data_IF_706203223981
#
_entry.id   IF_706203223981
#
_cell.length_a   1.000
_cell.length_b   1.000
_cell.length_c   1.000
_cell.angle_alpha   90.00
_cell.angle_beta   90.00
_cell.angle_gamma   90.00
#
_symmetry.space_group_name_H-M   'P 1'
#
loop_
_entity.id
_entity.type
_entity.pdbx_description
1 polymer ?
#
# COMPACT_ATOMS: atom_id res chain seq x y z
N UNK A 1 4.49 -18.02 15.75
CA UNK A 1 3.60 -16.57 15.20
C UNK A 1 4.43 -15.46 15.74
N UNK A 2 6.08 -15.43 16.34
CA UNK A 2 6.77 -14.26 16.42
C UNK A 2 7.62 -14.01 15.45
N UNK A 3 8.21 -15.13 14.11
CA UNK A 3 9.06 -14.30 13.23
C UNK A 3 8.74 -13.66 11.91
N UNK A 4 7.32 -14.36 11.63
CA UNK A 4 6.80 -13.08 10.37
C UNK A 4 6.40 -11.31 10.65
N UNK A 5 6.12 -11.25 12.24
CA UNK A 5 5.93 -10.47 12.64
C UNK A 5 7.66 -9.13 12.87
N UNK A 6 9.05 -9.85 13.41
CA UNK A 6 10.04 -9.61 13.45
C UNK A 6 10.64 -9.28 12.11
N UNK A 7 10.38 -10.21 10.49
CA UNK A 7 10.09 -9.53 9.37
C UNK A 7 9.91 -8.43 8.91
N UNK A 8 9.16 -8.10 9.10
CA UNK A 8 8.53 -6.22 8.49
C UNK A 8 9.59 -5.51 9.50
N UNK A 9 9.90 -5.55 10.75
CA UNK A 9 10.98 -4.55 11.21
C UNK A 9 12.03 -3.94 9.87
N UNK A 10 12.18 -2.94 9.70
CA UNK A 10 12.73 -2.19 8.65
C UNK A 10 12.43 -1.66 7.82
N UNK A 11 11.00 -2.26 7.44
CA UNK A 11 10.33 -1.88 6.75
C UNK A 11 9.62 -0.61 7.02
N UNK A 12 9.53 0.61 5.60
CA UNK A 12 8.24 2.06 5.89
C UNK A 12 7.19 1.65 5.25
N UNK A 13 6.39 1.89 4.80
CA UNK A 13 5.18 2.33 4.26
C UNK A 13 4.69 3.96 3.81
N UNK A 14 4.88 4.37 2.51
CA UNK A 14 4.12 5.38 1.94
C UNK A 14 3.02 4.92 1.44
N UNK A 15 1.58 5.34 2.43
CA UNK A 15 -0.08 5.73 2.26
C UNK A 15 -0.10 7.30 1.11
N UNK A 16 -0.92 7.17 0.10
CA UNK A 16 -1.11 7.89 -0.88
C UNK A 16 -2.76 7.73 -1.20
N UNK A 17 -3.45 8.94 -1.24
CA UNK A 17 -4.91 8.62 -1.67
C UNK A 17 -5.08 9.99 -2.29
N UNK A 18 -5.88 9.67 -3.09
CA UNK A 18 -6.31 11.55 -4.36
C UNK A 18 -7.26 11.55 -3.62
N UNK A 19 -7.80 11.38 -2.40
CA UNK A 19 -9.02 11.93 -1.41
C UNK A 19 -10.82 11.53 -2.87
N UNK A 20 -10.73 10.89 -3.66
CA UNK A 20 -11.18 10.65 -5.00
C UNK A 20 -12.25 9.46 -4.19
N UNK A 21 -13.56 9.55 -4.16
CA UNK A 21 -14.22 8.65 -3.29
C UNK A 21 -14.93 7.48 -4.51
N UNK A 22 -14.26 6.16 -3.95
CA UNK A 22 -14.52 5.06 -4.47
C UNK A 22 -15.00 4.03 -3.56
N UNK A 23 -16.40 3.63 -3.86
CA UNK A 23 -17.03 2.91 -2.87
C UNK A 23 -17.13 0.98 -3.18
N UNK A 24 -16.46 0.60 -2.24
CA UNK A 24 -16.25 -0.86 -2.39
C UNK A 24 -17.50 -1.76 -3.17
N UNK A 25 -18.71 -1.84 -2.61
CA UNK A 25 -19.33 -2.39 -3.71
C UNK A 25 -19.34 -1.72 -5.38
N UNK A 26 -19.17 -0.90 -5.80
CA UNK A 26 -19.44 -0.15 -7.13
C UNK A 26 -17.95 -0.69 -7.65
N UNK A 27 -16.96 -1.35 -7.20
CA UNK A 27 -15.32 -1.60 -7.45
C UNK A 27 -15.77 -3.42 -7.95
N UNK A 28 -16.07 -4.12 -7.06
CA UNK A 28 -17.00 -5.30 -6.79
C UNK A 28 -18.11 -5.18 -8.36
N UNK A 29 -18.83 -4.64 -8.28
CA UNK A 29 -19.88 -4.81 -9.32
C UNK A 29 -19.26 -4.34 -10.71
N UNK A 30 -18.24 -3.65 -10.95
CA UNK A 30 -17.54 -3.20 -12.41
C UNK A 30 -16.84 -4.29 -12.41
N UNK A 31 -15.91 -5.37 -11.53
CA UNK A 31 -15.51 -6.34 -11.58
C UNK A 31 -15.94 -7.53 -12.49
N UNK A 32 -17.11 -8.06 -11.78
CA UNK A 32 -18.13 -8.76 -12.04
C UNK A 32 -18.75 -8.72 -13.71
N UNK A 33 -18.64 -7.27 -13.71
CA UNK A 33 -19.46 -7.09 -15.11
C UNK A 33 -18.53 -7.11 -15.85
N UNK A 34 -17.42 -7.35 -16.26
CA UNK A 34 -16.29 -7.04 -16.88
C UNK A 34 -15.99 -8.76 -16.88
N UNK A 35 -16.78 -10.01 -15.95
CA UNK A 35 -16.77 -11.24 -16.44
C UNK A 35 -15.35 -12.05 -15.75
N UNK A 36 -14.87 -11.20 -15.15
CA UNK A 36 -13.35 -12.30 -14.40
C UNK A 36 -13.65 -12.73 -13.23
N UNK A 37 -13.27 -14.11 -12.84
CA UNK A 37 -13.28 -14.97 -11.47
C UNK A 37 -12.28 -14.76 -10.89
N UNK A 38 -12.30 -14.23 -9.41
CA UNK A 38 -11.72 -14.45 -8.49
C UNK A 38 -10.44 -15.48 -8.85
N UNK A 39 -8.72 -14.92 -8.76
CA UNK A 39 -7.49 -15.22 -8.97
C UNK A 39 -7.57 -16.62 -7.84
N UNK A 40 -7.25 -17.51 -7.42
CA UNK A 40 -6.88 -18.24 -6.29
C UNK A 40 -6.45 -17.42 -5.27
N UNK A 41 -6.31 -18.22 -4.01
CA UNK A 41 -6.23 -17.07 -2.62
C UNK A 41 -4.06 -17.38 -2.65
N UNK A 42 -3.63 -15.42 -2.85
CA UNK A 42 -1.96 -16.27 -2.96
C UNK A 42 -1.69 -16.95 -2.10
N UNK A 43 -0.43 -17.73 -2.12
CA UNK A 43 0.45 -18.09 -0.93
C UNK A 43 1.27 -17.00 -1.21
N UNK A 44 2.15 -16.71 0.11
CA UNK A 44 2.87 -16.24 0.03
C UNK A 44 3.85 -17.07 1.04
N UNK A 45 5.41 -17.12 1.01
CA UNK A 45 5.75 -17.56 2.02
C UNK A 45 5.41 -16.89 3.24
N UNK A 46 6.31 -17.64 4.82
CA UNK A 46 6.44 -16.56 5.78
C UNK A 46 7.00 -14.97 5.40
N UNK A 47 7.40 -14.26 5.42
CA UNK A 47 8.41 -12.99 5.95
C UNK A 47 9.22 -14.01 7.05
N UNK A 48 10.47 -13.33 6.03
CA UNK A 48 11.92 -13.75 6.93
C UNK A 48 12.49 -12.57 6.97
N UNK A 49 13.17 -11.88 8.34
CA UNK A 49 14.19 -10.86 8.32
C UNK A 49 15.50 -11.32 7.54
N UNK A 50 16.00 -12.26 7.53
CA UNK A 50 17.05 -12.67 6.31
C UNK A 50 16.94 -12.49 4.86
N UNK A 51 15.90 -12.73 4.24
CA UNK A 51 15.41 -12.33 3.50
C UNK A 51 13.73 -11.64 3.47
N UNK A 52 13.81 -10.79 2.90
CA UNK A 52 12.96 -9.80 2.77
C UNK A 52 12.05 -9.74 1.16
N UNK A 53 13.37 -9.45 0.68
CA UNK A 53 13.70 -9.89 -0.92
C UNK A 53 12.98 -11.00 -1.45
N UNK A 54 13.05 -11.82 -0.74
CA UNK A 54 12.43 -12.85 -1.79
C UNK A 54 10.83 -12.96 -1.66
N UNK A 55 10.16 -12.40 -0.36
CA UNK A 55 8.73 -12.38 0.11
C UNK A 55 8.04 -11.52 -0.17
N UNK A 56 8.93 -10.01 -1.18
CA UNK A 56 8.69 -8.96 -1.96
C UNK A 56 8.28 -9.35 -3.15
N UNK A 57 9.46 -10.75 -3.57
CA UNK A 57 9.55 -10.88 -5.11
C UNK A 57 7.68 -11.59 -5.21
N UNK A 58 7.64 -12.64 -4.08
CA UNK A 58 6.30 -13.66 -3.94
C UNK A 58 5.19 -12.72 -3.98
N UNK A 59 5.05 -11.75 -3.03
CA UNK A 59 3.90 -10.57 -3.15
C UNK A 59 3.69 -9.91 -4.43
N UNK A 60 4.93 -9.84 -5.48
CA UNK A 60 5.53 -8.75 -6.49
C UNK A 60 4.63 -9.91 -7.34
N UNK A 61 4.52 -11.04 -7.08
CA UNK A 61 3.75 -11.93 -8.39
C UNK A 61 2.04 -12.22 -7.85
N UNK A 62 2.19 -11.73 -6.79
CA UNK A 62 0.34 -11.69 -6.26
C UNK A 62 -0.46 -10.59 -6.85
N UNK A 63 -1.50 -10.87 -6.94
CA UNK A 63 -2.42 -9.84 -8.09
C UNK A 63 -3.46 -9.19 -6.80
N UNK A 64 -3.49 -7.68 -6.92
CA UNK A 64 -5.03 -7.43 -6.30
C UNK A 64 -5.97 -7.46 -7.43
N UNK A 65 -7.38 -8.34 -7.81
CA UNK A 65 -7.90 -8.47 -8.34
C UNK A 65 -8.89 -7.46 -8.73
N UNK A 66 -9.01 -6.66 -8.04
CA UNK A 66 -10.07 -4.90 -7.82
C UNK A 66 -9.22 -4.33 -8.97
N UNK A 67 -8.00 -4.38 -9.32
CA UNK A 67 -7.02 -2.94 -9.51
C UNK A 67 -7.74 -2.32 -10.77
N UNK A 68 -7.66 -3.40 -11.56
CA UNK A 68 -7.98 -3.08 -13.09
C UNK A 68 -10.08 -2.63 -13.08
N UNK A 69 -10.51 -2.58 -12.20
CA UNK A 69 -12.13 -2.22 -11.85
C UNK A 69 -11.93 -0.79 -11.40
N UNK A 70 -10.95 -0.67 -10.17
CA UNK A 70 -10.52 0.23 -9.90
C UNK A 70 -9.84 1.24 -10.48
N UNK A 71 -9.05 1.18 -11.66
CA UNK A 71 -7.95 1.79 -12.38
C UNK A 71 -9.07 2.40 -13.74
N UNK A 72 -10.34 1.63 -13.50
CA UNK A 72 -11.35 2.27 -15.08
C UNK A 72 -11.99 3.32 -14.27
N UNK A 73 -12.65 3.20 -12.90
CA UNK A 73 -13.21 3.81 -12.47
C UNK A 73 -12.22 5.13 -11.62
N UNK A 74 -11.68 5.15 -11.10
CA UNK A 74 -10.80 6.24 -10.68
C UNK A 74 -9.55 6.62 -11.41
N UNK A 75 -9.41 7.56 -12.82
CA UNK A 75 -7.89 7.89 -13.44
C UNK A 75 -6.83 7.99 -12.30
N UNK A 76 -7.19 8.47 -11.06
CA UNK A 76 -5.75 9.31 -10.18
C UNK A 76 -5.20 7.80 -10.30
N UNK A 77 -5.79 6.74 -9.62
CA UNK A 77 -5.14 5.30 -9.23
C UNK A 77 -4.00 4.96 -10.07
N UNK A 78 -4.11 5.24 -11.31
CA UNK A 78 -2.86 4.92 -12.27
C UNK A 78 -1.85 6.40 -12.00
N UNK A 79 -2.54 6.76 -11.74
CA UNK A 79 -1.39 8.48 -11.40
C UNK A 79 -0.96 8.26 -10.55
N UNK A 80 -1.19 7.74 -9.49
CA UNK A 80 -1.04 7.43 -7.68
C UNK A 80 0.45 6.55 -8.06
N UNK A 81 -0.50 5.44 -8.50
CA UNK A 81 0.24 4.37 -8.76
C UNK A 81 1.80 4.54 -9.75
N UNK A 82 1.65 5.45 -10.88
CA UNK A 82 2.98 5.70 -11.17
C UNK A 82 3.85 6.70 -10.69
N UNK A 83 3.36 7.98 -9.87
CA UNK A 83 3.78 8.65 -9.06
C UNK A 83 4.86 7.81 -8.12
N UNK A 84 4.17 6.66 -7.32
CA UNK A 84 4.83 5.88 -6.52
C UNK A 84 5.94 5.16 -6.93
N UNK A 85 6.11 4.37 -8.22
CA UNK A 85 6.77 3.92 -8.80
C UNK A 85 7.98 4.45 -9.53
N UNK A 86 7.93 5.65 -9.53
CA UNK A 86 9.15 6.24 -9.57
C UNK A 86 9.88 7.05 -8.44
N UNK A 87 9.40 6.88 -7.29
CA UNK A 87 10.39 7.33 -6.22
C UNK A 87 11.47 6.12 -5.72
N UNK A 88 12.38 7.13 -5.68
CA UNK A 88 13.69 6.43 -5.21
C UNK A 88 13.66 5.79 -4.21
N UNK A 89 14.10 5.14 -4.43
CA UNK A 89 14.05 3.79 -3.16
C UNK A 89 12.73 3.06 -2.51
N UNK A 90 11.78 2.86 -3.45
CA UNK A 90 10.61 2.72 -3.75
C UNK A 90 10.97 0.60 -3.89
N UNK A 91 10.64 -0.32 -3.31
CA UNK A 91 11.13 -1.52 -3.47
C UNK A 91 9.74 -2.11 -4.00
N UNK A 92 8.52 -1.55 -3.61
CA UNK A 92 7.31 -2.09 -4.09
C UNK A 92 5.98 -1.25 -4.06
N UNK A 93 5.20 -1.32 -5.08
CA UNK A 93 4.27 -0.43 -5.22
C UNK A 93 3.61 -1.39 -5.49
N UNK A 94 1.52 -0.75 -4.92
CA UNK A 94 0.49 -1.29 -5.46
C UNK A 94 -0.79 -0.17 -5.08
N UNK A 95 -1.87 -0.51 -5.09
CA UNK A 95 -3.41 -0.21 -4.88
C UNK A 95 -3.85 -0.97 -3.80
N UNK A 96 -4.25 -0.58 -2.75
CA UNK A 96 -4.46 -1.37 -1.73
C UNK A 96 -5.95 -1.30 -1.66
N UNK A 97 -6.85 -2.98 -1.26
CA UNK A 97 -7.79 -3.56 -1.27
C UNK A 97 -8.87 -2.92 -2.56
N UNK A 98 -9.96 -2.35 -2.50
CA UNK A 98 -10.75 -1.76 -3.35
C UNK A 98 -10.09 -0.18 -4.04
N UNK A 99 -9.03 0.10 -3.68
CA UNK A 99 -8.87 1.62 -3.90
C UNK A 99 -9.64 2.87 -2.99
N UNK A 100 -9.36 4.07 -3.01
CA UNK A 100 -8.74 4.79 -4.11
C UNK A 100 -6.73 4.58 -3.64
N UNK A 101 -6.82 4.40 -2.23
CA UNK A 101 -5.35 4.41 -1.78
C UNK A 101 -4.77 3.54 -2.54
N UNK A 102 -3.53 4.23 -2.56
CA UNK A 102 -2.20 3.52 -2.91
C UNK A 102 -0.97 3.46 -1.90
N UNK A 103 0.09 2.67 -2.25
CA UNK A 103 1.20 2.65 -1.41
C UNK A 103 2.30 2.18 -2.25
N UNK A 104 3.69 2.44 -1.66
CA UNK A 104 4.70 2.06 -1.89
C UNK A 104 5.51 1.73 -0.11
N UNK A 105 6.39 0.73 -0.44
CA UNK A 105 7.38 0.08 0.15
C UNK A 105 8.75 0.49 0.40
N UNK A 106 9.65 0.66 1.45
CA UNK A 106 11.06 1.20 1.40
C UNK A 106 11.63 0.71 2.26
N UNK A 107 13.13 0.13 2.19
CA UNK A 107 13.96 -0.27 3.65
C UNK A 107 14.49 0.24 4.72
N UNK A 108 14.05 1.87 4.01
CA UNK A 108 15.00 3.05 4.53
C UNK A 108 13.67 3.78 5.08
N UNK A 109 13.32 4.49 6.14
CA UNK A 109 12.87 5.28 6.72
C UNK A 109 13.11 6.90 5.76
N UNK A 110 14.49 7.25 5.84
CA UNK A 110 14.53 8.74 4.98
C UNK A 110 14.04 8.56 3.78
N UNK A 111 13.78 7.67 3.24
CA UNK A 111 13.35 7.48 1.76
C UNK A 111 12.19 7.43 1.80
N UNK A 112 11.34 6.97 2.43
CA UNK A 112 9.67 7.46 2.40
C UNK A 112 9.34 8.54 3.14
N UNK A 113 9.93 9.00 3.98
CA UNK A 113 9.79 10.36 4.45
C UNK A 113 10.28 11.18 3.00
N UNK A 114 11.39 11.25 2.57
CA UNK A 114 11.34 12.25 1.70
C UNK A 114 10.61 11.77 0.49
N UNK A 115 9.85 10.36 0.00
CA UNK A 115 8.94 10.77 -1.16
C UNK A 115 7.74 10.75 -0.83
N UNK A 116 7.40 10.91 0.84
CA UNK A 116 6.38 11.41 1.06
C UNK A 116 5.95 13.54 0.55
N UNK A 117 6.99 13.78 1.28
CA UNK A 117 7.56 15.26 0.75
C UNK A 117 7.52 15.52 -0.76
N UNK A 118 8.01 14.74 -1.19
CA UNK A 118 8.28 15.01 -2.94
C UNK A 118 6.57 14.33 -3.24
N UNK A 119 5.54 13.73 -2.31
CA UNK A 119 4.14 13.28 -3.45
C UNK A 119 3.22 14.57 -2.95
N UNK A 120 3.21 15.26 -1.61
CA UNK A 120 2.64 15.93 -1.24
C UNK A 120 2.90 17.41 -1.76
N UNK A 121 4.12 17.82 -2.46
CA UNK A 121 4.37 18.81 -2.84
C UNK A 121 4.36 18.68 -4.28
N UNK A 122 3.92 17.34 -5.13
CA UNK A 122 3.41 17.36 -6.73
C UNK A 122 1.59 17.31 -6.58
N UNK A 123 1.65 16.98 -5.81
CA UNK A 123 -0.12 16.64 -5.76
C UNK A 123 -0.72 17.30 -4.34
N UNK A 124 -0.78 18.27 -4.33
CA UNK A 124 -1.25 19.25 -2.67
C UNK A 124 -2.58 18.90 -2.88
N UNK A 125 -3.65 18.13 -3.40
CA UNK A 125 -5.18 18.20 -2.90
C UNK A 125 -4.83 16.22 -2.82
N UNK A 126 -3.53 15.72 -2.65
CA UNK A 126 -3.35 14.01 -2.27
C UNK A 126 -3.31 14.01 -0.16
N UNK A 127 -3.74 12.75 0.13
CA UNK A 127 -3.84 12.45 1.50
C UNK A 127 -2.48 11.61 1.58
N UNK A 128 -1.63 11.91 2.19
CA UNK A 128 -0.52 11.20 2.38
C UNK A 128 0.21 10.62 3.88
N UNK A 129 0.87 9.60 4.16
CA UNK A 129 1.07 9.36 5.54
C UNK A 129 2.13 8.00 5.06
N UNK A 130 3.77 8.18 5.91
CA UNK A 130 3.96 7.09 6.03
C UNK A 130 4.92 6.65 7.77
N UNK A 131 5.18 5.95 7.67
CA UNK A 131 5.56 4.97 8.92
C UNK A 131 6.00 3.88 8.57
N UNK A 132 6.79 3.25 10.33
CA UNK A 132 7.45 1.91 9.90
C UNK A 132 6.15 0.83 9.57
N UNK A 133 6.55 -0.23 9.27
CA UNK A 133 5.89 -1.74 9.76
C UNK A 133 6.07 -2.06 11.16
N UNK A 134 5.31 -2.58 11.48
CA UNK A 134 4.84 -3.09 12.96
C UNK A 134 5.75 -4.99 12.96
N UNK A 135 6.43 -4.83 13.60
CA UNK A 135 7.36 -6.04 13.75
C UNK A 135 6.60 -6.89 15.01
N UNK A 136 5.17 -6.54 15.38
CA UNK A 136 4.57 -7.51 16.10
C UNK A 136 3.30 -6.44 16.33
N UNK A 137 1.75 -7.21 17.51
CA UNK A 137 1.00 -6.40 17.87
C UNK A 137 1.74 -4.93 18.28
N UNK A 138 0.75 -3.84 18.13
CA UNK A 138 1.25 -2.52 19.09
C UNK A 138 1.13 -2.25 20.13
N UNK A 139 2.10 -1.90 20.74
CA UNK A 139 1.46 -1.45 22.34
C UNK A 139 0.65 -0.17 21.51
N UNK A 140 -0.80 0.05 22.00
CA UNK A 140 -1.76 1.11 21.64
C UNK A 140 -1.47 1.84 22.74
N UNK A 141 -0.74 2.95 22.72
CA UNK A 141 -0.92 4.19 23.51
C UNK A 141 -2.24 5.01 23.24
N UNK A 142 -2.93 4.96 24.03
CA UNK A 142 -3.87 5.71 24.11
C UNK A 142 -3.50 7.09 23.93
N UNK A 143 -4.15 7.91 22.94
CA UNK A 143 -4.05 9.29 22.86
C UNK A 143 -5.10 10.57 23.88
N UNK A 144 -4.46 11.24 24.53
CA UNK A 144 -4.62 11.75 25.83
C UNK A 144 -5.83 12.81 25.38
N UNK A 145 -7.12 12.40 25.62
CA UNK A 145 -8.04 13.58 25.29
C UNK A 145 -7.68 14.53 24.76
N UNK A 146 -8.41 15.23 23.72
CA UNK A 146 -8.19 16.23 23.43
C UNK A 146 -8.74 17.42 24.67
N UNK A 147 -8.20 17.99 25.23
CA UNK A 147 -8.89 19.05 26.57
C UNK A 147 -9.27 20.14 25.64
N UNK A 148 -10.51 20.27 25.85
CA UNK A 148 -11.71 20.90 24.89
C UNK A 148 -11.57 22.55 25.23
#
# INVERSE_FOLDING_TARGET
DAPAAAAFAGLHILLVNPLVPLSTPVVFRARAAAGAGFTPAARLPAPDTADIGAWLAALGAAVNDLSVAARSLVPEIPEAEAALGRLAGACFTRMSGSGATCFALFTEAAAAEAAQSLISRAHPGWWTATGPLLAGPPEIRETPARSG
#
